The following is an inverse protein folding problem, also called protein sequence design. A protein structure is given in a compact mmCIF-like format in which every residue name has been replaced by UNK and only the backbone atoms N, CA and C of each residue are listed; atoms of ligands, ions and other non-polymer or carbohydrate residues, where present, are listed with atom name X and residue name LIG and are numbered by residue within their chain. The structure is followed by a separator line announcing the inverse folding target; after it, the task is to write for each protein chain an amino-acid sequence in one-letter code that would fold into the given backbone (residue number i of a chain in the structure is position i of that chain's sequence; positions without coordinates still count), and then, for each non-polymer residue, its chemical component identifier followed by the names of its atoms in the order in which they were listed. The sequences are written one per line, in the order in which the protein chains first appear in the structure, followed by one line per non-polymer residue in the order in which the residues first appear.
data_IF_951091435809
#
_entry.id   IF_951091435809
#
_cell.length_a   1.000
_cell.length_b   1.000
_cell.length_c   1.000
_cell.angle_alpha   90.00
_cell.angle_beta   90.00
_cell.angle_gamma   90.00
#
_symmetry.space_group_name_H-M   'P 1'
#
loop_
_entity.id
_entity.type
_entity.pdbx_description
1 polymer ?
#
# COMPACT_ATOMS: atom_id res chain seq x y z
N UNK A 1 0.78 -9.54 -7.29
CA UNK A 1 2.10 -8.95 -6.41
C UNK A 1 2.69 -9.54 -7.75
N UNK A 2 3.89 -9.48 -7.63
CA UNK A 2 5.10 -9.77 -8.91
C UNK A 2 6.20 -10.26 -8.46
N UNK A 3 7.16 -10.95 -8.26
CA UNK A 3 8.16 -11.59 -7.58
C UNK A 3 9.11 -10.00 -8.59
N UNK A 4 9.92 -9.18 -7.72
CA UNK A 4 11.00 -8.20 -8.06
C UNK A 4 12.45 -8.05 -7.71
N UNK A 5 13.36 -8.64 -8.38
CA UNK A 5 14.53 -8.57 -7.81
C UNK A 5 14.98 -10.05 -7.25
N UNK A 6 14.31 -11.16 -7.41
CA UNK A 6 15.10 -12.49 -6.56
C UNK A 6 15.86 -13.33 -7.52
N UNK A 7 16.29 -13.57 -7.01
CA UNK A 7 17.28 -15.31 -7.66
C UNK A 7 16.79 -16.15 -8.67
N UNK A 8 15.68 -16.15 -8.73
CA UNK A 8 15.08 -16.86 -10.24
C UNK A 8 14.47 -18.09 -9.43
N UNK A 9 14.74 -18.69 -8.71
CA UNK A 9 14.73 -19.71 -7.62
C UNK A 9 13.41 -20.08 -6.78
N UNK A 10 12.69 -18.96 -7.11
CA UNK A 10 11.34 -18.94 -6.38
C UNK A 10 10.22 -18.97 -7.53
N UNK A 11 9.59 -20.07 -7.18
CA UNK A 11 7.90 -20.70 -7.69
C UNK A 11 6.69 -19.90 -7.38
N UNK A 12 5.86 -19.63 -8.68
CA UNK A 12 4.55 -19.29 -8.38
C UNK A 12 3.45 -20.32 -8.73
N UNK A 13 3.18 -20.57 -7.63
CA UNK A 13 1.78 -21.41 -7.67
C UNK A 13 0.77 -20.95 -7.62
N UNK A 14 -0.25 -20.91 -8.07
CA UNK A 14 -1.34 -20.28 -7.49
C UNK A 14 -1.52 -19.48 -6.87
N UNK A 15 -0.93 -18.29 -6.98
CA UNK A 15 -0.76 -16.94 -6.46
C UNK A 15 0.29 -17.18 -5.06
N UNK A 16 0.71 -18.01 -4.78
CA UNK A 16 1.61 -18.35 -3.38
C UNK A 16 2.97 -18.98 -3.96
N UNK A 17 3.86 -18.37 -3.57
CA UNK A 17 5.31 -18.47 -4.07
C UNK A 17 6.03 -20.18 -2.80
N UNK A 18 6.52 -20.30 -3.65
CA UNK A 18 7.17 -21.85 -3.34
C UNK A 18 8.60 -21.84 -3.62
N UNK A 19 9.85 -22.09 -3.14
CA UNK A 19 11.35 -22.77 -2.91
C UNK A 19 11.21 -23.97 -2.29
N UNK A 20 12.23 -24.79 -3.18
CA UNK A 20 13.24 -26.21 -2.27
C UNK A 20 14.44 -25.42 -1.78
N UNK A 21 14.12 -25.63 -0.32
CA UNK A 21 15.55 -25.44 0.33
C UNK A 21 16.60 -26.37 0.56
N UNK A 22 18.02 -26.42 0.12
CA UNK A 22 19.13 -27.32 0.00
C UNK A 22 18.77 -27.28 1.15
N UNK A 23 19.31 -28.87 1.37
CA UNK A 23 20.10 -29.38 2.65
C UNK A 23 21.08 -28.74 3.90
N UNK A 24 20.37 -28.46 4.84
CA UNK A 24 21.14 -27.66 6.05
C UNK A 24 22.01 -28.87 6.64
N UNK A 25 23.10 -28.93 7.32
CA UNK A 25 23.44 -29.57 7.97
C UNK A 25 23.38 -28.81 9.82
N UNK A 26 23.78 -29.88 10.34
CA UNK A 26 23.12 -29.96 11.92
C UNK A 26 24.24 -28.39 12.35
N UNK A 27 23.41 -27.50 13.47
CA UNK A 27 24.47 -26.44 13.32
C UNK A 27 24.15 -24.75 12.21
N UNK A 28 24.07 -25.25 11.44
CA UNK A 28 24.15 -24.28 10.28
C UNK A 28 22.36 -23.53 10.09
N UNK A 29 22.91 -22.22 9.57
CA UNK A 29 21.81 -21.72 9.27
C UNK A 29 21.73 -21.01 8.43
N UNK A 30 20.48 -20.39 7.16
CA UNK A 30 20.16 -20.31 5.78
C UNK A 30 19.45 -19.18 5.62
N UNK A 31 19.64 -18.22 5.23
CA UNK A 31 18.96 -16.64 4.99
C UNK A 31 18.22 -16.90 3.55
N UNK A 32 17.02 -16.57 3.18
CA UNK A 32 16.16 -16.13 2.14
C UNK A 32 15.53 -15.31 2.72
N UNK A 33 15.41 -14.46 1.18
CA UNK A 33 15.14 -12.87 1.41
C UNK A 33 14.52 -13.30 -0.26
N UNK A 34 13.03 -12.48 -0.01
CA UNK A 34 11.83 -12.70 -1.47
C UNK A 34 11.55 -11.22 -1.24
N UNK A 35 11.66 -10.80 -2.50
CA UNK A 35 11.26 -9.41 -2.82
C UNK A 35 9.72 -9.23 -3.10
N UNK A 36 9.18 -8.75 -3.39
CA UNK A 36 7.56 -8.78 -3.98
C UNK A 36 7.09 -7.20 -4.26
N UNK A 37 6.86 -7.24 -5.24
CA UNK A 37 6.06 -5.52 -6.59
C UNK A 37 5.10 -5.78 -5.87
N UNK A 38 4.72 -4.73 -5.41
CA UNK A 38 3.46 -4.73 -4.93
C UNK A 38 2.89 -3.88 -6.13
N UNK A 39 1.32 -4.35 -6.72
CA UNK A 39 0.53 -4.08 -7.57
C UNK A 39 -0.59 -2.74 -7.45
N UNK A 40 -0.13 -2.01 -7.79
CA UNK A 40 -1.05 -0.17 -7.18
C UNK A 40 -2.02 -0.17 -7.69
N UNK A 41 -3.34 -1.42 -8.18
CA UNK A 41 -4.22 -1.57 -8.28
C UNK A 41 -5.14 -1.28 -6.76
N UNK A 42 -6.08 -0.29 -6.77
CA UNK A 42 -7.38 0.32 -5.47
C UNK A 42 -7.54 -0.91 -4.95
N UNK A 43 -7.96 -2.31 -5.44
CA UNK A 43 -8.40 -3.79 -5.24
C UNK A 43 -6.87 -4.11 -3.87
N UNK A 44 -5.62 -3.56 -4.16
CA UNK A 44 -4.71 -4.20 -3.05
C UNK A 44 -4.39 -3.28 -2.06
N UNK A 45 -5.13 -2.25 -1.86
CA UNK A 45 -4.91 -1.20 -0.77
C UNK A 45 -5.35 -1.74 0.56
N UNK A 46 -5.25 -0.62 1.65
CA UNK A 46 -5.37 -1.21 3.06
C UNK A 46 -4.76 -2.77 3.73
N UNK A 47 -4.93 -2.90 4.97
CA UNK A 47 -4.67 -4.33 5.39
C UNK A 47 -4.26 -5.59 4.78
N UNK A 48 -2.85 -6.03 4.69
CA UNK A 48 -2.24 -7.53 3.92
C UNK A 48 -2.00 -7.99 5.01
N UNK A 49 -2.06 -9.61 4.84
CA UNK A 49 -1.05 -10.42 5.57
C UNK A 49 0.11 -11.23 4.83
N UNK A 50 0.43 -11.22 4.99
CA UNK A 50 2.00 -11.61 4.47
C UNK A 50 2.58 -12.92 5.38
N UNK A 51 2.10 -13.90 5.15
CA UNK A 51 2.17 -15.79 6.09
C UNK A 51 3.42 -16.21 5.07
N UNK A 52 4.53 -16.75 5.71
CA UNK A 52 5.62 -17.46 5.56
C UNK A 52 5.40 -18.28 5.88
N UNK A 53 5.54 -20.03 5.67
CA UNK A 53 5.53 -21.34 6.50
C UNK A 53 6.69 -22.04 5.46
N UNK A 54 6.80 -22.95 6.49
CA UNK A 54 7.39 -24.30 5.82
C UNK A 54 6.90 -25.45 5.63
N UNK A 55 6.31 -25.75 4.47
CA UNK A 55 5.11 -26.52 4.21
C UNK A 55 5.84 -28.48 4.15
N UNK A 56 6.83 -28.55 4.06
CA UNK A 56 7.48 -30.26 4.08
C UNK A 56 8.92 -29.87 4.69
N UNK A 57 8.97 -30.87 5.51
CA UNK A 57 10.83 -30.83 6.16
C UNK A 57 11.16 -32.53 5.74
N UNK A 58 11.99 -32.63 5.21
CA UNK A 58 12.47 -33.93 4.75
C UNK A 58 13.91 -34.14 5.72
N UNK A 59 14.88 -35.43 5.72
CA UNK A 59 15.72 -35.48 6.13
C UNK A 59 16.32 -37.17 6.07
N UNK A 60 17.35 -37.79 6.12
CA UNK A 60 17.89 -38.93 5.73
C UNK A 60 17.13 -40.00 6.16
N UNK A 61 16.81 -39.82 7.83
CA UNK A 61 17.02 -40.92 8.59
C UNK A 61 14.88 -40.91 9.04
N UNK A 62 14.41 -40.08 8.13
CA UNK A 62 12.60 -39.86 8.11
C UNK A 62 12.61 -39.40 9.16
N UNK A 63 12.95 -38.36 10.25
CA UNK A 63 12.42 -37.66 11.41
C UNK A 63 11.58 -36.70 11.09
N UNK A 64 10.57 -37.01 11.72
CA UNK A 64 9.74 -35.75 11.94
C UNK A 64 10.09 -34.51 12.52
N UNK A 65 9.84 -33.43 12.44
CA UNK A 65 10.29 -32.02 12.98
C UNK A 65 9.25 -32.31 14.17
N UNK A 66 10.57 -31.59 15.21
CA UNK A 66 9.74 -32.02 16.72
C UNK A 66 9.18 -30.38 16.83
N UNK A 67 9.50 -29.20 16.61
CA UNK A 67 9.16 -28.06 16.73
C UNK A 67 8.03 -27.27 15.71
N UNK A 68 7.38 -28.07 15.20
CA UNK A 68 6.13 -27.43 14.10
C UNK A 68 5.43 -26.47 14.10
N UNK A 69 5.35 -25.89 15.31
CA UNK A 69 4.78 -24.94 15.93
C UNK A 69 5.53 -23.62 15.66
N UNK A 70 6.97 -23.33 15.21
CA UNK A 70 7.14 -22.26 14.40
C UNK A 70 7.39 -22.26 13.04
N UNK A 71 6.70 -23.05 12.29
CA UNK A 71 7.08 -23.50 10.85
C UNK A 71 5.85 -21.81 10.36
N UNK A 72 5.41 -21.11 10.98
CA UNK A 72 4.52 -20.34 10.03
C UNK A 72 5.04 -19.14 11.23
N UNK A 73 4.92 -17.86 10.05
CA UNK A 73 5.10 -16.17 10.39
C UNK A 73 4.03 -15.48 9.58
N UNK A 74 3.52 -14.42 10.59
CA UNK A 74 2.25 -13.63 9.62
C UNK A 74 3.32 -12.30 10.04
N UNK A 75 3.41 -11.67 9.04
CA UNK A 75 3.32 -10.14 8.77
C UNK A 75 2.40 -8.64 8.18
N UNK A 76 1.89 -8.38 9.39
CA UNK A 76 1.07 -7.50 8.71
C UNK A 76 1.57 -6.40 7.85
N UNK A 77 0.61 -5.68 6.68
CA UNK A 77 1.27 -4.54 5.79
C UNK A 77 0.63 -3.68 5.66
N UNK A 78 0.16 -2.78 5.75
CA UNK A 78 -0.60 -1.47 5.46
C UNK A 78 -0.56 -0.90 4.42
N UNK A 79 -1.07 -1.18 3.19
CA UNK A 79 -0.77 -0.24 2.21
C UNK A 79 -1.43 0.91 1.99
N UNK A 80 -1.68 2.14 1.94
CA UNK A 80 -2.34 3.10 1.73
C UNK A 80 -1.34 4.21 0.74
N UNK A 81 -2.57 5.24 -0.34
CA UNK A 81 -2.06 6.11 -0.75
C UNK A 81 -2.69 7.69 -0.02
N UNK A 82 -0.96 8.31 -0.11
CA UNK A 82 -1.56 9.65 0.04
C UNK A 82 -2.07 10.74 -0.81
N UNK A 83 -3.66 10.43 -0.78
CA UNK A 83 -4.33 12.14 -1.97
C UNK A 83 -3.70 13.12 -1.52
N UNK A 84 -2.79 13.70 -2.47
CA UNK A 84 -1.87 14.27 -1.83
C UNK A 84 -2.83 16.05 -1.59
N UNK A 85 -2.40 16.65 -0.27
CA UNK A 85 -3.04 17.72 0.39
C UNK A 85 -3.12 18.88 -0.73
N UNK A 86 -4.29 19.31 -0.64
CA UNK A 86 -4.73 20.99 -1.60
C UNK A 86 -3.66 21.61 -1.25
N UNK A 87 -3.17 21.88 -2.54
CA UNK A 87 -1.25 23.67 -2.46
C UNK A 87 -2.49 24.76 -0.86
N UNK A 88 -1.61 24.65 -0.18
CA UNK A 88 -2.34 26.00 0.23
C UNK A 88 -2.58 26.89 -0.44
N UNK A 89 -2.13 27.41 -1.54
CA UNK A 89 -1.92 28.45 -2.44
C UNK A 89 -3.15 28.61 -2.95
N UNK A 90 -3.41 27.17 -3.26
CA UNK A 90 -4.58 26.82 -4.11
C UNK A 90 -6.20 26.91 -3.05
N UNK A 91 -5.86 26.64 -2.17
CA UNK A 91 -7.69 27.29 -1.19
C UNK A 91 -7.12 28.34 -0.64
N UNK A 92 -6.31 29.19 -0.29
CA UNK A 92 -6.26 30.71 -0.34
C UNK A 92 -6.62 31.25 -1.53
N UNK A 93 -6.29 31.28 -3.16
CA UNK A 93 -6.71 31.44 -4.10
C UNK A 93 -8.55 31.05 -4.12
N UNK A 94 -8.60 30.13 -4.05
CA UNK A 94 -10.12 29.46 -4.25
C UNK A 94 -11.03 30.89 -3.35
N UNK A 95 -10.56 30.81 -1.78
CA UNK A 95 -11.15 31.44 -1.46
C UNK A 95 -11.32 32.95 -1.10
N UNK A 96 -10.52 33.74 -1.83
CA UNK A 96 -10.46 35.24 -2.34
C UNK A 96 -11.42 35.35 -3.30
N UNK A 97 -11.15 34.40 -4.29
CA UNK A 97 -12.29 34.69 -5.44
C UNK A 97 -13.34 34.64 -5.10
N UNK A 98 -14.05 33.08 -4.61
CA UNK A 98 -15.52 33.55 -3.82
C UNK A 98 -15.46 34.96 -2.61
N UNK A 99 -14.72 35.12 -2.35
CA UNK A 99 -14.49 36.76 -1.80
C UNK A 99 -14.69 37.88 -2.54
N UNK A 100 -14.15 37.76 -3.39
CA UNK A 100 -14.19 39.00 -4.77
C UNK A 100 -15.84 38.87 -5.56
N UNK A 101 -16.25 37.85 -5.50
CA UNK A 101 -17.69 37.33 -6.24
C UNK A 101 -18.43 38.35 -5.24
N UNK A 102 -18.58 38.05 -3.84
CA UNK A 102 -19.46 38.42 -3.16
C UNK A 102 -19.65 39.95 -2.66
N UNK A 103 -18.27 40.48 -3.17
CA UNK A 103 -18.31 41.77 -3.19
C UNK A 103 -19.02 42.54 -4.10
N UNK A 104 -18.54 42.15 -5.20
CA UNK A 104 -19.09 42.68 -6.99
C UNK A 104 -20.30 42.27 -7.11
N UNK A 105 -20.95 40.98 -6.30
CA UNK A 105 -22.43 41.43 -6.69
C UNK A 105 -22.84 41.87 -5.30
N UNK A 106 -22.71 42.34 -4.16
CA UNK A 106 -23.27 43.55 -3.36
C UNK A 106 -22.62 44.64 -4.14
N UNK A 107 -21.95 44.99 -4.99
CA UNK A 107 -21.92 46.49 -5.29
C UNK A 107 -22.93 46.43 -6.10
N UNK A 108 -22.93 45.87 -7.43
CA UNK A 108 -23.69 45.56 -8.60
C UNK A 108 -25.30 45.63 -7.72
N UNK A 109 -25.93 45.20 -6.58
CA UNK A 109 -26.84 45.06 -5.85
C UNK A 109 -27.05 46.57 -5.40
N UNK A 110 -26.40 47.48 -4.90
CA UNK A 110 -26.07 48.27 -4.19
C UNK A 110 -26.74 49.88 -5.59
N UNK A 111 -25.77 49.22 -6.65
CA UNK A 111 -25.80 50.49 -7.72
C UNK A 111 -27.43 50.56 -8.34
N UNK A 112 -27.45 49.34 -8.94
CA UNK A 112 -28.93 48.46 -9.57
C UNK A 112 -30.09 49.40 -8.68
N UNK A 113 -30.04 49.47 -7.01
CA UNK A 113 -31.32 50.13 -6.17
C UNK A 113 -30.81 51.50 -6.31
N UNK A 114 -29.56 52.26 -6.20
CA UNK A 114 -29.48 53.24 -6.29
C UNK A 114 -30.21 54.07 -7.66
N UNK A 115 -30.10 53.27 -8.89
CA UNK A 115 -30.52 53.61 -10.17
C UNK A 115 -32.10 53.65 -9.96
N UNK A 116 -32.74 52.86 -9.67
CA UNK A 116 -34.13 52.55 -9.32
C UNK A 116 -34.57 53.90 -9.11
N UNK A 117 -34.21 54.46 -7.53
CA UNK A 117 -34.36 55.88 -6.50
C UNK A 117 -34.49 57.11 -7.50
N UNK A 118 -33.46 57.32 -8.34
CA UNK A 118 -32.93 58.12 -9.29
C UNK A 118 -33.91 58.23 -9.84
N UNK A 119 -34.44 57.58 -10.61
CA UNK A 119 -35.66 57.33 -11.75
C UNK A 119 -37.06 57.33 -11.20
#
# INVERSE_FOLDING_TARGET
MSLANNDGTWEEQAGVLRKIIAEINPGETKEYTVVLDWNTAETNMGEKDNIVSIVDTQNIPGFVDNNDKDNTSNANVIISVETGELPIGLILALVALVGLETVTLRYAVVLTKRQKKNK
#
